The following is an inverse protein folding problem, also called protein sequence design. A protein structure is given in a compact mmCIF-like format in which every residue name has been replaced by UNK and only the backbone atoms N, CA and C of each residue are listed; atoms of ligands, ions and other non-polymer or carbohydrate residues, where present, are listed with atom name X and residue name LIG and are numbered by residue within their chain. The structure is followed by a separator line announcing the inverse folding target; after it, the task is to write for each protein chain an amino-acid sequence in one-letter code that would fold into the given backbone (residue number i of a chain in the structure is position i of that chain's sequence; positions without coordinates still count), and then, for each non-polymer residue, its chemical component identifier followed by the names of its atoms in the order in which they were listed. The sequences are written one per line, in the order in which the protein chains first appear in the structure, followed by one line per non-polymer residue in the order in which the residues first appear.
data_IF_695885188501
#
_entry.id   IF_695885188501
#
_cell.length_a   1.000
_cell.length_b   1.000
_cell.length_c   1.000
_cell.angle_alpha   90.00
_cell.angle_beta   90.00
_cell.angle_gamma   90.00
#
_symmetry.space_group_name_H-M   'P 1'
#
loop_
_entity.id
_entity.type
_entity.pdbx_description
1 polymer ?
#
# COMPACT_ATOMS: atom_id res chain seq x y z
N UNK A 1 9.06 0.39 -57.23
CA UNK A 1 8.79 -0.11 -55.90
C UNK A 1 8.27 0.70 -55.14
N UNK A 2 6.65 1.34 -55.28
CA UNK A 2 6.02 1.92 -54.90
C UNK A 2 6.09 1.52 -53.27
N UNK A 3 6.60 1.98 -52.32
CA UNK A 3 6.15 1.89 -50.63
C UNK A 3 4.75 1.98 -50.22
N UNK A 4 4.19 1.26 -49.77
CA UNK A 4 2.69 1.85 -49.55
C UNK A 4 3.08 1.69 -48.12
N UNK A 5 3.42 3.52 -47.56
CA UNK A 5 2.78 3.36 -46.58
C UNK A 5 1.33 3.19 -46.08
N UNK A 6 0.87 2.19 -45.49
CA UNK A 6 0.01 1.19 -45.23
C UNK A 6 -0.01 1.89 -43.76
N UNK A 7 -1.04 2.73 -43.11
CA UNK A 7 -1.44 2.53 -42.15
C UNK A 7 -1.52 1.66 -40.43
N UNK A 8 -0.45 2.19 -39.53
CA UNK A 8 -0.34 2.14 -38.18
C UNK A 8 -1.98 1.77 -38.10
N UNK A 9 -2.85 0.74 -37.66
CA UNK A 9 -3.86 0.39 -37.37
C UNK A 9 -3.81 0.64 -36.10
N UNK A 10 -4.80 1.88 -35.88
CA UNK A 10 -5.51 1.68 -34.09
C UNK A 10 -6.02 0.13 -33.85
N UNK A 11 -5.61 -0.56 -32.98
CA UNK A 11 -6.03 -1.57 -32.32
C UNK A 11 -7.26 -1.51 -32.23
N UNK A 12 -8.40 -2.10 -32.81
CA UNK A 12 -9.72 -2.15 -32.80
C UNK A 12 -9.85 -2.23 -31.20
N UNK A 13 -10.72 -1.07 -30.85
CA UNK A 13 -11.12 -0.87 -29.15
C UNK A 13 -12.00 -2.07 -28.66
N UNK A 14 -12.75 -2.81 -29.59
CA UNK A 14 -12.59 -4.60 -28.76
C UNK A 14 -11.71 -5.40 -28.95
N UNK A 15 -10.68 -5.32 -29.24
CA UNK A 15 -9.55 -5.79 -29.00
C UNK A 15 -8.77 -5.81 -27.93
N UNK A 16 -8.98 -4.84 -27.39
CA UNK A 16 -8.08 -4.11 -26.09
C UNK A 16 -9.45 -4.38 -24.78
N UNK A 17 -10.52 -4.07 -25.16
CA UNK A 17 -11.88 -4.62 -24.04
C UNK A 17 -10.94 -6.35 -24.11
N UNK A 18 -11.09 -7.14 -24.90
CA UNK A 18 -11.09 -8.36 -24.72
C UNK A 18 -9.50 -8.87 -24.00
N UNK A 19 -8.72 -8.30 -24.29
CA UNK A 19 -7.60 -8.65 -23.45
C UNK A 19 -7.25 -7.85 -21.72
N UNK A 20 -8.28 -6.82 -21.87
CA UNK A 20 -8.87 -6.69 -20.06
C UNK A 20 -9.38 -7.70 -19.58
N UNK A 21 -10.58 -8.38 -20.30
CA UNK A 21 -11.06 -9.34 -19.54
C UNK A 21 -10.27 -10.75 -19.33
N UNK A 22 -9.51 -11.41 -19.93
CA UNK A 22 -8.43 -12.18 -20.22
C UNK A 22 -7.15 -11.86 -18.84
N UNK A 23 -6.88 -10.61 -19.07
CA UNK A 23 -6.02 -10.05 -17.72
C UNK A 23 -6.86 -10.13 -16.67
N UNK A 24 -7.93 -9.95 -16.63
CA UNK A 24 -8.55 -10.46 -15.23
C UNK A 24 -8.90 -11.74 -15.02
N UNK A 25 -9.26 -12.55 -16.19
CA UNK A 25 -9.49 -14.19 -15.71
C UNK A 25 -8.70 -14.54 -15.65
N UNK A 26 -7.18 -14.40 -15.54
CA UNK A 26 -5.49 -14.84 -15.07
C UNK A 26 -5.52 -14.45 -13.86
N UNK A 27 -6.06 -13.55 -13.49
CA UNK A 27 -5.58 -12.94 -11.92
C UNK A 27 -6.64 -13.84 -11.00
N UNK A 28 -7.89 -14.64 -11.45
CA UNK A 28 -8.93 -14.71 -11.12
C UNK A 28 -7.98 -16.46 -10.43
N UNK A 29 -7.72 -16.95 -11.87
CA UNK A 29 -7.37 -18.35 -11.97
C UNK A 29 -5.75 -18.58 -10.34
N UNK A 30 -4.78 -17.52 -10.62
CA UNK A 30 -3.78 -17.68 -9.92
C UNK A 30 -4.31 -17.70 -8.52
N UNK A 31 -5.81 -16.74 -8.16
CA UNK A 31 -5.95 -17.16 -6.53
C UNK A 31 -6.43 -18.14 -6.34
N UNK A 32 -7.26 -18.68 -7.32
CA UNK A 32 -8.09 -20.21 -7.39
C UNK A 32 -6.90 -21.08 -6.71
N UNK A 33 -5.80 -21.05 -7.32
CA UNK A 33 -4.76 -22.10 -7.52
C UNK A 33 -4.12 -22.01 -6.45
N UNK A 34 -3.82 -21.00 -5.96
CA UNK A 34 -3.52 -20.69 -4.57
C UNK A 34 -3.99 -20.89 -3.25
N UNK A 35 -5.40 -20.71 -3.42
CA UNK A 35 -6.37 -21.16 -2.28
C UNK A 35 -6.44 -22.81 -2.24
N UNK A 36 -6.38 -23.53 -3.23
CA UNK A 36 -6.13 -24.54 -3.61
C UNK A 36 -4.76 -25.35 -2.87
N UNK A 37 -4.01 -24.83 -2.05
CA UNK A 37 -2.65 -25.25 -1.83
C UNK A 37 -1.64 -25.40 -2.73
N UNK A 38 -1.72 -24.77 -4.38
CA UNK A 38 -0.79 -25.04 -4.97
C UNK A 38 0.41 -23.93 -4.54
N UNK A 39 1.29 -24.69 -5.05
CA UNK A 39 2.90 -24.70 -4.65
C UNK A 39 3.25 -22.67 -4.84
N UNK A 40 3.80 -21.83 -4.09
CA UNK A 40 4.36 -21.00 -3.73
C UNK A 40 5.08 -20.68 -5.12
N UNK A 41 5.55 -21.53 -5.83
CA UNK A 41 6.38 -21.37 -7.17
C UNK A 41 5.60 -20.93 -8.19
N UNK A 42 4.06 -21.52 -8.42
CA UNK A 42 3.40 -21.06 -9.56
C UNK A 42 2.97 -20.07 -9.26
N UNK A 43 2.36 -18.85 -7.96
CA UNK A 43 2.00 -18.12 -7.42
C UNK A 43 3.12 -17.14 -7.71
N UNK A 44 4.54 -17.51 -7.63
CA UNK A 44 5.30 -16.34 -7.60
C UNK A 44 5.69 -15.79 -9.17
N UNK A 45 5.31 -16.85 -10.27
CA UNK A 45 5.49 -17.24 -11.76
C UNK A 45 4.17 -16.59 -12.04
N UNK A 46 3.12 -16.26 -11.68
CA UNK A 46 1.90 -15.72 -12.00
C UNK A 46 2.01 -14.06 -12.06
N UNK A 47 2.36 -14.13 -10.43
CA UNK A 47 3.17 -12.40 -9.98
C UNK A 47 4.01 -12.02 -10.62
N UNK A 48 5.18 -12.61 -11.27
CA UNK A 48 6.02 -12.24 -11.95
C UNK A 48 5.25 -11.42 -13.89
N UNK A 49 4.83 -12.20 -14.05
CA UNK A 49 3.85 -11.74 -15.09
C UNK A 49 2.78 -10.62 -14.97
N UNK A 50 2.11 -10.37 -13.80
CA UNK A 50 1.10 -9.68 -14.41
C UNK A 50 1.90 -8.10 -13.18
N UNK A 51 2.10 -8.61 -12.20
CA UNK A 51 2.93 -7.44 -11.72
C UNK A 51 3.68 -6.26 -12.48
N UNK A 52 4.39 -6.58 -13.59
CA UNK A 52 4.84 -5.40 -14.56
C UNK A 52 3.72 -4.62 -15.26
N UNK A 53 2.60 -5.54 -15.17
CA UNK A 53 1.30 -4.68 -15.71
C UNK A 53 0.41 -3.55 -14.50
N UNK A 54 0.68 -3.81 -13.68
CA UNK A 54 -0.19 -2.67 -12.43
C UNK A 54 1.10 -1.64 -12.67
N UNK A 55 0.70 -0.48 -13.64
CA UNK A 55 1.35 0.91 -14.33
C UNK A 55 0.10 1.90 -14.01
N UNK A 56 0.73 3.37 -13.83
CA UNK A 56 -0.25 4.07 -13.85
C UNK A 56 -1.62 3.76 -14.85
N UNK A 57 -0.80 4.07 -15.85
CA UNK A 57 -2.24 3.64 -17.43
C UNK A 57 -3.09 2.37 -17.18
N UNK A 58 -2.79 1.55 -16.41
CA UNK A 58 -3.36 0.26 -16.33
C UNK A 58 -4.51 0.64 -15.17
N UNK A 59 -4.17 1.26 -14.13
CA UNK A 59 -4.72 1.74 -13.02
C UNK A 59 -5.96 2.87 -13.01
N UNK A 60 -5.90 3.50 -14.15
CA UNK A 60 -6.47 4.32 -14.98
C UNK A 60 -8.16 3.44 -15.20
N UNK A 61 -7.67 2.47 -15.39
CA UNK A 61 -9.16 1.32 -15.58
C UNK A 61 -9.46 0.68 -14.39
N UNK A 62 -10.46 1.05 -13.86
CA UNK A 62 -10.74 0.84 -12.75
C UNK A 62 -11.15 -0.70 -12.01
N UNK A 63 -11.34 -1.11 -13.26
CA UNK A 63 -12.26 -2.70 -13.47
C UNK A 63 -10.42 -4.13 -13.16
N UNK A 64 -9.72 -3.17 -14.07
CA UNK A 64 -8.42 -4.03 -13.92
C UNK A 64 -7.58 -3.72 -12.87
N UNK A 65 -7.76 -2.48 -12.28
CA UNK A 65 -7.15 -2.08 -11.08
C UNK A 65 -7.71 -3.22 -9.89
N UNK A 66 -9.11 -2.83 -9.53
CA UNK A 66 -9.59 -3.47 -8.50
C UNK A 66 -9.47 -5.19 -8.58
N UNK A 67 -9.29 -5.49 -10.02
CA UNK A 67 -8.93 -6.70 -9.93
C UNK A 67 -7.69 -7.25 -9.09
N UNK A 68 -6.26 -6.59 -9.89
CA UNK A 68 -4.85 -6.47 -9.66
C UNK A 68 -4.92 -6.85 -8.09
N UNK A 69 -5.51 -5.63 -7.15
CA UNK A 69 -5.31 -5.41 -5.92
C UNK A 69 -6.31 -6.05 -5.24
N UNK A 70 -7.50 -6.87 -5.88
CA UNK A 70 -8.07 -7.94 -4.96
C UNK A 70 -7.24 -9.35 -4.84
N UNK A 71 -6.39 -9.63 -6.06
CA UNK A 71 -5.82 -10.75 -6.31
C UNK A 71 -4.28 -10.71 -5.40
N UNK A 72 -4.14 -9.73 -4.67
CA UNK A 72 -2.75 -9.75 -3.79
C UNK A 72 -3.70 -9.76 -2.59
N UNK A 73 -4.48 -9.15 -2.19
CA UNK A 73 -5.30 -9.39 -0.73
C UNK A 73 -5.45 -10.64 -0.69
N UNK A 74 -5.96 -11.47 -1.75
CA UNK A 74 -6.30 -12.63 -2.06
C UNK A 74 -5.39 -13.86 -1.64
N UNK A 75 -4.17 -13.49 -2.36
CA UNK A 75 -2.86 -14.25 -2.09
C UNK A 75 -2.77 -13.84 -0.39
N UNK A 76 -2.16 -12.72 0.20
CA UNK A 76 -1.78 -12.77 1.27
C UNK A 76 -2.80 -13.32 2.31
N UNK A 77 -3.99 -13.48 2.20
CA UNK A 77 -5.09 -14.40 2.86
C UNK A 77 -5.10 -15.70 2.79
N UNK A 78 -4.06 -16.26 1.43
CA UNK A 78 -3.64 -17.46 1.69
C UNK A 78 -2.38 -17.53 1.92
N UNK A 79 -1.71 -16.82 2.49
CA UNK A 79 -0.03 -16.88 2.94
C UNK A 79 0.77 -17.22 2.09
N UNK A 80 0.37 -16.60 0.63
CA UNK A 80 1.28 -16.86 -0.19
C UNK A 80 2.33 -15.96 -0.49
N UNK A 81 2.02 -14.41 -0.35
CA UNK A 81 3.03 -14.00 0.02
C UNK A 81 4.14 -13.42 0.63
N UNK A 82 4.29 -13.89 1.86
CA UNK A 82 5.39 -14.14 2.83
C UNK A 82 5.79 -15.81 2.87
N UNK A 83 5.91 -16.30 1.37
CA UNK A 83 6.39 -17.53 0.85
C UNK A 83 7.07 -17.04 -0.27
N UNK A 84 7.46 -16.04 -1.04
CA UNK A 84 7.72 -15.26 -2.25
C UNK A 84 9.55 -15.14 -2.10
N UNK A 85 10.26 -15.66 -2.62
CA UNK A 85 11.34 -15.09 -2.88
C UNK A 85 11.43 -13.28 -2.51
N UNK A 86 12.09 -12.94 -1.86
CA UNK A 86 12.31 -11.88 -1.38
C UNK A 86 12.23 -10.44 -2.86
N UNK A 87 12.92 -10.95 -3.58
CA UNK A 87 13.16 -10.51 -4.94
C UNK A 87 10.89 -10.23 -5.70
N UNK A 88 10.70 -10.87 -5.47
CA UNK A 88 9.23 -11.00 -5.65
C UNK A 88 8.41 -10.05 -4.69
N UNK A 89 8.81 -10.73 -3.56
CA UNK A 89 7.90 -9.76 -2.32
C UNK A 89 8.13 -8.45 -2.68
N UNK A 90 9.33 -7.70 -3.18
CA UNK A 90 9.30 -6.75 -3.52
C UNK A 90 9.01 -5.63 -4.57
N UNK A 91 8.59 -6.85 -5.34
CA UNK A 91 7.80 -6.75 -6.50
C UNK A 91 6.22 -6.44 -5.91
N UNK A 92 5.58 -6.92 -5.52
CA UNK A 92 4.62 -6.76 -4.63
C UNK A 92 4.47 -5.46 -3.84
N UNK A 93 5.30 -5.53 -3.21
CA UNK A 93 5.65 -3.56 -2.34
C UNK A 93 5.76 -2.84 -2.90
N UNK A 94 5.82 -2.89 -4.22
CA UNK A 94 6.23 -1.72 -5.07
C UNK A 94 5.18 -1.52 -5.91
N UNK A 95 3.83 -2.50 -5.90
CA UNK A 95 2.53 -2.79 -6.43
C UNK A 95 1.76 -2.05 -4.96
N UNK A 96 1.77 -2.28 -4.62
CA UNK A 96 1.32 -1.49 -3.44
C UNK A 96 1.77 -0.26 -2.84
N UNK A 97 2.72 0.84 -3.30
CA UNK A 97 3.18 1.66 -3.68
C UNK A 97 2.57 2.62 -4.66
N UNK A 98 2.70 1.73 -5.59
CA UNK A 98 1.58 2.32 -7.28
C UNK A 98 0.32 2.52 -6.58
N UNK A 99 -0.34 1.64 -6.12
CA UNK A 99 -2.41 1.35 -5.42
C UNK A 99 -1.89 2.49 -4.66
N UNK A 100 -1.40 2.88 -3.65
CA UNK A 100 -1.71 4.11 -2.27
C UNK A 100 -1.30 5.21 -3.02
N UNK A 101 -1.02 5.21 -4.16
CA UNK A 101 -0.53 6.60 -4.95
C UNK A 101 -1.82 6.85 -6.05
N UNK A 102 -2.89 5.43 -6.59
CA UNK A 102 -4.07 5.54 -7.15
C UNK A 102 -4.69 6.52 -6.52
N UNK A 103 -5.60 7.40 -7.41
CA UNK A 103 -6.64 8.09 -6.23
C UNK A 103 -8.22 7.41 -6.71
N UNK A 104 -7.76 6.26 -6.24
CA UNK A 104 -9.15 4.99 -6.12
C UNK A 104 -8.94 4.65 -4.88
N UNK A 105 -10.57 5.41 -4.30
CA UNK A 105 -10.34 4.63 -2.25
C UNK A 105 -10.39 3.20 -2.59
N UNK A 106 -10.96 2.28 -3.64
CA UNK A 106 -11.20 1.20 -3.50
C UNK A 106 -9.93 -0.07 -3.64
N UNK A 107 -8.74 1.02 -3.77
CA UNK A 107 -7.67 0.04 -4.69
C UNK A 107 -7.00 0.30 -3.03
N UNK A 108 -6.86 1.95 -2.90
CA UNK A 108 -5.80 2.39 -1.50
C UNK A 108 -6.62 1.24 -0.57
N UNK A 109 -7.81 1.52 0.02
CA UNK A 109 -8.54 0.45 1.26
C UNK A 109 -8.03 -0.62 0.59
N UNK A 110 -7.87 -1.37 -0.60
CA UNK A 110 -7.35 -3.17 -0.67
C UNK A 110 -6.03 -2.99 -0.33
N UNK A 111 -5.08 -1.44 -0.61
CA UNK A 111 -3.87 -1.85 -0.66
C UNK A 111 -3.53 -2.04 1.25
N UNK A 112 -3.86 -0.60 1.77
CA UNK A 112 -4.08 -0.48 3.28
C UNK A 112 -4.33 -2.36 3.71
N UNK A 113 -5.12 -2.87 3.35
CA UNK A 113 -5.85 -3.73 4.07
C UNK A 113 -5.00 -5.41 4.15
N UNK A 114 -4.64 -5.30 2.83
CA UNK A 114 -2.88 -5.94 2.67
C UNK A 114 -2.02 -5.58 3.36
N UNK A 115 -1.63 -4.64 3.61
CA UNK A 115 -0.36 -3.60 4.21
C UNK A 115 -0.88 -4.47 5.95
N UNK A 116 -1.86 -4.58 6.68
CA UNK A 116 -2.19 -4.85 7.90
C UNK A 116 -1.72 -6.32 7.79
N UNK A 117 -2.28 -7.26 7.00
CA UNK A 117 -2.15 -8.49 6.87
C UNK A 117 -0.75 -8.77 6.57
N UNK A 118 -0.43 -8.78 5.49
CA UNK A 118 1.16 -8.64 5.64
C UNK A 118 2.22 -8.27 7.06
N UNK A 119 2.01 -7.14 7.47
CA UNK A 119 2.83 -6.91 8.25
C UNK A 119 2.38 -8.00 9.58
N UNK A 120 1.16 -8.47 9.90
CA UNK A 120 0.65 -9.14 10.82
C UNK A 120 1.61 -10.34 10.62
N UNK A 121 1.47 -10.50 9.39
CA UNK A 121 2.38 -11.64 9.46
C UNK A 121 3.87 -11.97 9.60
N UNK A 122 4.66 -10.94 8.98
CA UNK A 122 5.79 -10.78 9.17
C UNK A 122 6.78 -10.74 10.39
N UNK A 123 5.54 -10.06 11.10
CA UNK A 123 5.85 -10.10 12.64
C UNK A 123 6.08 -10.98 13.67
N UNK A 124 5.46 -12.48 12.85
CA UNK A 124 5.34 -13.55 13.57
C UNK A 124 6.74 -14.81 13.29
N UNK A 125 7.42 -14.12 11.92
CA UNK A 125 8.57 -14.67 11.02
C UNK A 125 9.77 -14.52 11.97
N UNK A 126 9.70 -13.36 13.39
CA UNK A 126 11.26 -13.46 13.84
C UNK A 126 11.80 -11.87 13.12
N UNK A 127 12.53 -11.33 14.17
CA UNK A 127 13.00 -10.06 14.28
C UNK A 127 13.88 -9.39 13.06
N UNK A 128 14.52 -10.71 12.73
CA UNK A 128 15.68 -10.72 10.96
C UNK A 128 15.48 -11.16 10.18
N UNK A 129 13.98 -10.80 9.77
CA UNK A 129 13.33 -11.40 8.49
C UNK A 129 13.33 -10.18 7.26
N UNK A 130 13.63 -10.74 6.05
CA UNK A 130 14.06 -10.28 5.17
C UNK A 130 12.93 -9.16 4.67
N UNK A 131 11.79 -9.36 4.91
CA UNK A 131 10.56 -8.87 4.73
C UNK A 131 9.87 -7.84 5.36
N UNK A 132 10.48 -7.16 6.30
CA UNK A 132 10.45 -6.38 7.18
C UNK A 132 10.97 -5.21 6.89
N UNK A 133 11.55 -4.96 6.45
CA UNK A 133 12.30 -3.89 5.96
C UNK A 133 11.96 -3.23 4.48
N UNK A 134 11.56 -4.32 3.73
CA UNK A 134 10.60 -3.91 2.59
C UNK A 134 9.56 -3.34 2.57
N UNK A 135 8.82 -3.83 3.52
CA UNK A 135 6.79 -3.51 4.06
C UNK A 135 7.45 -2.33 4.71
N UNK A 136 8.55 -2.02 5.54
CA UNK A 136 8.23 -1.05 6.65
C UNK A 136 8.50 0.48 5.68
N UNK A 137 9.07 0.48 4.50
CA UNK A 137 8.97 1.56 3.53
C UNK A 137 7.84 2.35 2.89
N UNK A 138 6.65 1.57 3.63
CA UNK A 138 5.14 1.97 2.90
C UNK A 138 5.13 2.54 3.97
N UNK A 139 5.33 2.64 5.22
CA UNK A 139 5.10 3.74 6.42
C UNK A 139 5.46 4.96 5.87
N UNK A 140 6.25 5.32 5.51
CA UNK A 140 6.79 6.52 5.05
C UNK A 140 6.19 7.12 4.05
N UNK A 141 5.51 6.72 3.35
CA UNK A 141 4.54 6.92 1.94
C UNK A 141 3.11 7.20 2.86
N UNK A 142 2.43 6.35 3.28
CA UNK A 142 1.43 6.54 4.18
C UNK A 142 1.50 7.65 4.88
N UNK A 143 2.20 7.97 5.71
CA UNK A 143 2.10 9.16 6.26
C UNK A 143 2.51 10.51 5.66
N UNK A 144 3.00 10.40 3.87
CA UNK A 144 3.01 11.68 3.52
C UNK A 144 1.85 11.95 2.91
N UNK A 145 1.25 10.89 2.39
CA UNK A 145 0.09 10.61 1.48
C UNK A 145 -1.35 11.41 2.80
N UNK A 146 -1.20 11.19 3.69
CA UNK A 146 -2.39 11.18 4.53
C UNK A 146 -2.03 12.69 4.87
N UNK A 147 -0.34 13.25 5.34
CA UNK A 147 0.36 15.04 5.41
C UNK A 147 0.01 15.89 4.78
N UNK A 148 0.17 15.74 3.32
CA UNK A 148 -0.26 16.21 1.78
C UNK A 148 -2.04 16.08 1.48
N UNK A 149 -2.55 15.39 1.94
CA UNK A 149 -4.02 14.78 2.30
C UNK A 149 -4.47 14.19 0.38
N UNK A 150 -3.37 13.85 0.11
CA UNK A 150 -3.55 12.94 -1.09
C UNK A 150 -4.44 11.26 -1.16
N UNK A 151 -4.29 10.79 0.24
CA UNK A 151 -5.24 9.69 0.48
C UNK A 151 -6.77 9.94 0.84
N UNK A 152 -7.56 9.37 -0.41
CA UNK A 152 -9.32 9.02 -0.31
C UNK A 152 -9.52 9.30 1.38
N UNK A 153 -10.42 10.38 1.65
CA UNK A 153 -11.02 9.87 2.79
C UNK A 153 -11.42 9.00 3.56
N UNK A 154 -12.46 8.42 2.64
CA UNK A 154 -12.68 7.19 2.75
C UNK A 154 -12.36 5.77 3.18
N UNK A 155 -10.71 6.48 2.88
CA UNK A 155 -9.36 5.05 2.73
C UNK A 155 -8.99 5.34 4.25
N UNK A 156 -8.69 6.40 5.16
CA UNK A 156 -8.45 6.86 5.95
C UNK A 156 -8.06 6.28 7.32
N UNK A 157 -9.53 5.38 7.25
CA UNK A 157 -9.48 4.64 8.62
C UNK A 157 -8.64 3.27 8.11
N UNK A 158 -8.07 2.98 7.33
CA UNK A 158 -7.68 1.76 6.67
C UNK A 158 -6.25 1.91 6.78
N UNK A 159 -5.54 2.91 6.31
CA UNK A 159 -4.63 3.87 6.35
C UNK A 159 -3.74 3.76 8.13
N UNK A 160 -4.59 4.28 8.74
CA UNK A 160 -4.44 4.40 10.09
C UNK A 160 -3.69 3.10 10.74
N UNK A 161 -4.78 1.70 10.36
CA UNK A 161 -4.62 0.76 10.59
C UNK A 161 -3.50 -0.04 10.06
N UNK A 162 -2.92 0.52 8.75
CA UNK A 162 -1.93 0.01 8.45
C UNK A 162 -0.51 0.76 8.95
N UNK A 163 -0.88 2.40 9.17
CA UNK A 163 0.37 2.84 10.26
C UNK A 163 0.66 1.81 11.49
N UNK A 164 -0.20 1.80 11.98
CA UNK A 164 -0.30 0.78 12.99
C UNK A 164 0.11 -0.38 13.49
N UNK A 165 0.17 -0.98 12.03
CA UNK A 165 0.59 -2.67 11.82
C UNK A 165 1.95 -2.66 11.24
N UNK A 166 2.35 -1.79 10.22
CA UNK A 166 3.92 -1.49 10.21
C UNK A 166 4.61 -1.31 11.32
N UNK A 167 4.24 -0.56 12.63
CA UNK A 167 4.67 0.48 13.75
C UNK A 167 4.82 -0.98 14.62
N UNK A 168 3.84 -1.82 14.98
CA UNK A 168 4.11 -3.11 15.23
C UNK A 168 5.19 -3.97 14.61
N UNK A 169 5.49 -4.09 13.33
CA UNK A 169 6.67 -4.65 12.82
C UNK A 169 7.88 -4.12 13.07
N UNK A 170 8.40 -2.88 13.59
CA UNK A 170 9.17 -2.18 14.40
C UNK A 170 8.73 -1.04 15.26
N UNK A 171 8.71 -1.33 16.49
CA UNK A 171 8.20 0.44 17.07
C UNK A 171 8.75 1.58 16.78
N UNK A 172 9.93 1.24 16.47
CA UNK A 172 10.83 2.47 16.56
C UNK A 172 10.65 3.21 15.03
N UNK A 173 9.60 2.77 14.13
CA UNK A 173 9.69 3.21 13.06
C UNK A 173 8.83 4.38 12.99
N UNK A 174 7.90 4.80 13.98
CA UNK A 174 7.24 5.67 13.70
C UNK A 174 7.79 6.89 14.37
N UNK A 175 8.54 6.88 15.19
CA UNK A 175 9.70 7.99 16.11
C UNK A 175 10.66 8.21 15.04
N UNK A 176 11.18 7.26 14.00
CA UNK A 176 12.02 7.84 13.29
C UNK A 176 11.31 8.38 12.15
N UNK A 177 10.47 7.93 11.62
CA UNK A 177 9.89 8.97 10.55
C UNK A 177 8.84 10.59 10.40
N UNK A 178 8.59 10.53 12.01
CA UNK A 178 7.96 11.50 12.74
C UNK A 178 9.55 12.50 12.60
N UNK A 179 10.74 11.96 12.97
CA UNK A 179 11.81 12.86 13.25
C UNK A 179 11.61 13.31 12.13
N UNK A 180 12.29 12.60 10.54
CA UNK A 180 12.11 12.87 9.51
C UNK A 180 11.40 13.75 8.64
N UNK A 181 9.85 13.58 8.91
CA UNK A 181 8.77 14.22 8.37
C UNK A 181 9.14 16.12 9.11
N UNK A 182 9.39 15.95 10.10
CA UNK A 182 9.34 17.20 10.78
C UNK A 182 10.92 18.07 10.34
N UNK A 183 11.55 17.58 9.79
CA UNK A 183 12.88 18.02 9.38
C UNK A 183 12.61 18.47 8.29
N UNK A 184 11.85 17.38 7.19
CA UNK A 184 11.71 18.31 5.77
C UNK A 184 10.97 19.15 6.10
N UNK A 185 9.97 19.66 6.63
CA UNK A 185 8.66 20.07 6.80
C UNK A 185 9.71 21.65 7.53
N UNK A 186 10.19 21.34 8.53
CA UNK A 186 10.87 22.76 9.16
C UNK A 186 11.54 23.62 8.10
N UNK A 187 12.33 23.09 7.26
CA UNK A 187 13.02 24.28 5.62
C UNK A 187 11.66 24.72 5.04
N UNK A 188 10.33 24.17 5.27
CA UNK A 188 9.20 25.50 4.15
C UNK A 188 8.54 26.24 4.91
N UNK A 189 8.05 25.83 6.60
CA UNK A 189 7.60 26.45 7.43
C UNK A 189 7.98 26.02 9.01
N UNK A 190 8.98 26.60 8.77
CA UNK A 190 9.40 26.55 10.80
C UNK A 190 8.73 26.63 11.71
N UNK A 191 7.83 27.95 11.47
CA UNK A 191 6.67 28.51 12.72
C UNK A 191 5.77 27.46 13.26
N UNK A 192 5.29 26.27 11.98
CA UNK A 192 4.40 25.19 12.54
C UNK A 192 5.44 24.00 13.14
N UNK A 193 6.12 23.83 12.96
CA UNK A 193 7.17 22.68 13.40
C UNK A 193 6.83 22.37 15.17
N UNK A 194 6.61 23.22 16.19
CA UNK A 194 6.37 22.73 17.40
C UNK A 194 4.93 22.09 17.16
N UNK A 195 3.89 23.10 16.51
CA UNK A 195 2.61 22.11 16.52
C UNK A 195 2.58 20.88 15.80
N UNK A 196 3.55 20.66 15.02
CA UNK A 196 3.76 19.32 14.37
C UNK A 196 4.02 18.24 15.14
N UNK A 197 5.23 18.38 15.88
CA UNK A 197 5.83 18.14 17.11
C UNK A 197 5.16 17.04 17.90
N UNK A 198 4.18 18.28 18.40
CA UNK A 198 3.13 17.82 19.46
C UNK A 198 1.92 16.82 18.61
N UNK A 199 1.45 16.85 18.03
CA UNK A 199 0.67 16.19 17.15
C UNK A 199 0.95 14.75 17.06
N UNK A 200 2.52 14.75 16.28
CA UNK A 200 3.18 13.24 16.49
C UNK A 200 3.11 13.33 18.21
N UNK A 201 3.78 13.69 19.24
CA UNK A 201 3.43 13.19 20.26
C UNK A 201 2.01 12.77 20.38
N UNK A 202 0.80 13.13 20.27
CA UNK A 202 -0.30 12.60 20.60
C UNK A 202 -0.77 11.33 19.78
N UNK A 203 0.16 11.11 18.57
CA UNK A 203 -0.22 10.28 17.95
C UNK A 203 0.17 8.91 18.66
N UNK A 204 1.25 8.90 19.35
CA UNK A 204 2.02 7.59 19.91
C UNK A 204 1.39 7.90 21.46
N UNK A 205 1.12 8.76 21.77
CA UNK A 205 0.51 8.74 23.42
C UNK A 205 -0.22 7.61 23.92
N UNK A 206 0.48 6.78 25.02
CA UNK A 206 0.01 6.04 25.80
C UNK A 206 -0.56 4.63 24.91
N UNK A 207 0.10 4.51 23.74
CA UNK A 207 0.29 3.24 22.78
C UNK A 207 1.38 2.38 22.75
N UNK A 208 0.86 0.86 22.79
CA UNK A 208 1.54 0.16 22.72
C UNK A 208 1.97 -0.79 21.22
N UNK A 209 2.87 -0.69 20.64
CA UNK A 209 3.01 -0.84 19.23
C UNK A 209 2.91 -2.74 19.56
N UNK A 210 2.03 -3.64 19.59
CA UNK A 210 1.98 -4.84 20.25
C UNK A 210 1.06 -6.04 19.64
N UNK A 211 -0.05 -5.31 18.66
CA UNK A 211 -0.59 -5.83 17.91
C UNK A 211 -2.19 -6.04 18.50
N UNK A 212 -2.16 -5.93 19.86
CA UNK A 212 -3.68 -5.95 20.52
C UNK A 212 -4.58 -5.37 20.27
N UNK A 213 -6.03 -5.71 20.49
CA UNK A 213 -7.25 -5.07 19.62
C UNK A 213 -7.29 -3.41 20.32
N UNK A 214 -7.27 -3.39 21.90
CA UNK A 214 -7.52 -2.61 22.53
C UNK A 214 -6.20 -1.33 22.07
N UNK A 215 -5.21 -1.87 21.95
CA UNK A 215 -3.93 -0.47 21.51
C UNK A 215 -4.31 -0.14 20.07
N UNK A 216 -4.32 -0.59 19.11
CA UNK A 216 -5.12 -0.62 18.30
C UNK A 216 -5.99 0.67 17.50
N UNK A 217 -6.84 0.11 18.51
CA UNK A 217 -8.09 1.17 18.77
C UNK A 217 -7.65 2.39 19.39
N UNK A 218 -7.20 2.48 20.17
CA UNK A 218 -6.26 3.85 21.23
C UNK A 218 -5.71 4.40 20.25
N UNK A 219 -4.64 3.88 19.12
CA UNK A 219 -3.97 4.05 18.43
C UNK A 219 -4.57 5.15 17.30
N UNK A 220 -5.97 4.43 16.55
CA UNK A 220 -6.51 5.08 16.14
C UNK A 220 -7.48 6.29 16.28
N UNK A 221 -8.34 6.10 17.66
CA UNK A 221 -8.79 7.31 18.49
C UNK A 221 -7.16 8.57 18.38
N UNK A 222 -6.01 8.36 18.33
CA UNK A 222 -5.31 9.65 18.85
C UNK A 222 -5.05 9.95 17.17
N UNK A 223 -4.48 9.27 16.00
CA UNK A 223 -4.70 9.37 14.75
C UNK A 223 -6.22 10.14 14.58
N UNK A 224 -7.03 10.12 14.71
CA UNK A 224 -7.83 10.82 13.98
C UNK A 224 -7.69 12.74 14.67
N UNK A 225 -7.41 12.67 15.59
CA UNK A 225 -6.68 14.15 16.70
C UNK A 225 -5.45 14.24 15.77
N UNK A 226 -4.81 13.36 15.28
CA UNK A 226 -3.50 13.84 14.91
C UNK A 226 -3.60 14.91 13.46
N UNK A 227 -4.46 13.49 12.74
CA UNK A 227 -5.55 14.17 11.19
C UNK A 227 -5.98 15.49 11.70
N UNK A 228 -6.99 15.80 12.82
CA UNK A 228 -7.50 17.35 13.08
C UNK A 228 -6.68 18.07 13.11
N UNK A 229 -5.65 17.96 13.96
CA UNK A 229 -4.53 18.99 13.96
C UNK A 229 -3.83 19.60 12.94
N UNK A 230 -3.52 18.77 12.15
CA UNK A 230 -2.00 18.31 11.16
C UNK A 230 -2.94 18.90 9.90
N UNK A 231 -4.19 18.70 9.57
CA UNK A 231 -4.95 19.56 8.67
C UNK A 231 -5.76 20.85 9.29
N UNK A 232 -5.37 20.91 10.47
CA UNK A 232 -5.45 22.34 10.18
C UNK A 232 -4.77 23.76 10.48
N UNK A 233 -3.72 23.47 10.44
CA UNK A 233 -2.81 24.20 10.20
C UNK A 233 -1.54 23.93 8.54
N UNK A 234 -1.69 22.42 8.36
CA UNK A 234 -1.45 22.48 6.97
C UNK A 234 -1.70 22.68 5.88
N UNK A 235 -3.31 23.04 5.86
CA UNK A 235 -3.96 23.26 4.74
C UNK A 235 -4.54 24.45 4.87
N UNK A 236 -4.31 25.31 5.75
CA UNK A 236 -4.84 26.96 5.89
C UNK A 236 -3.63 27.67 5.25
N UNK A 237 -3.22 27.52 4.03
CA UNK A 237 -2.05 28.10 3.50
C UNK A 237 -2.35 28.13 2.08
#
# INVERSE_FOLDING_TARGET
MRWNSGKISSIPQDAEEEAYEDICALMEVICSVARSGGAGDTCARGLRILLPLVTPPLLALPGLAAAAYRMLRDLDNADQLTNLPIDDFNMVVTALRVGLTAVSCDVSTLCCDTIVGLSNKVRTLGDDNPYALSLLTLAELLLMLIIKVEIPPDSIPAAGAAIYSLTCVKPALLEGLARQLIEAYAVNDPTNVPRLEEAFGVLTNGVLFDGLRTHKLRFQDNFDKFLASVHGFLIVK
#
